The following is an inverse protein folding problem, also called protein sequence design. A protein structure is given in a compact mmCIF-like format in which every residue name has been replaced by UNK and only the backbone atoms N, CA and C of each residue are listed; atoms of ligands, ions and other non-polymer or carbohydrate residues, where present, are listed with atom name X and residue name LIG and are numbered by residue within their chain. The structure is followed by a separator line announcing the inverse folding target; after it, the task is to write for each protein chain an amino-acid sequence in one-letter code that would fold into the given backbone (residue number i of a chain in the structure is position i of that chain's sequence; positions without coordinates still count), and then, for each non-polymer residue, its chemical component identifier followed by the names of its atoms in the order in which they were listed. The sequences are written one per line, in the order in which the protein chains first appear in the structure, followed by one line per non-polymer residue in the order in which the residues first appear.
data_IF_953674929492
#
_entry.id   IF_953674929492
#
_cell.length_a   1.000
_cell.length_b   1.000
_cell.length_c   1.000
_cell.angle_alpha   90.00
_cell.angle_beta   90.00
_cell.angle_gamma   90.00
#
_symmetry.space_group_name_H-M   'P 1'
#
loop_
_entity.id
_entity.type
_entity.pdbx_description
1 polymer ?
#
# COMPACT_ATOMS: atom_id res chain seq x y z
N UNK A 1 -2.47 7.08 -1.03
CA UNK A 1 -2.86 6.34 -0.37
C UNK A 1 -3.16 6.40 1.18
N UNK A 2 -4.62 6.23 1.68
CA UNK A 2 -3.97 7.04 3.42
C UNK A 2 -4.28 5.37 4.10
N UNK A 3 -4.69 4.59 3.69
CA UNK A 3 -4.98 2.83 4.03
C UNK A 3 -4.38 1.63 3.69
N UNK A 4 -3.32 2.20 3.18
CA UNK A 4 -2.09 0.60 2.58
C UNK A 4 -1.41 1.04 3.59
N UNK A 5 -1.08 -1.03 3.61
CA UNK A 5 0.24 -1.49 4.24
C UNK A 5 0.92 -1.93 3.92
N UNK A 6 2.32 -1.48 3.88
CA UNK A 6 3.20 -2.18 3.01
C UNK A 6 4.63 -1.23 3.60
N UNK A 7 5.76 -1.98 3.54
CA UNK A 7 7.12 -1.28 3.41
C UNK A 7 7.77 -1.44 2.44
N UNK A 8 8.34 0.13 1.42
CA UNK A 8 9.01 0.88 0.75
C UNK A 8 9.83 1.59 1.03
N UNK A 9 11.38 1.43 -0.28
CA UNK A 9 12.41 2.62 0.11
C UNK A 9 11.73 3.22 -1.01
N UNK A 10 11.33 4.78 -0.22
CA UNK A 10 11.11 5.41 -1.60
C UNK A 10 12.82 5.87 -1.95
N UNK A 11 13.84 5.89 -2.20
CA UNK A 11 14.92 6.36 -2.04
C UNK A 11 14.83 5.54 -3.80
N UNK A 12 14.56 4.65 -3.40
CA UNK A 12 14.57 3.36 -4.89
C UNK A 12 13.89 3.64 -5.80
N UNK A 13 12.49 4.06 -5.32
CA UNK A 13 11.30 4.88 -6.08
C UNK A 13 11.92 6.09 -6.86
N UNK A 14 12.46 6.90 -6.38
CA UNK A 14 13.18 8.53 -6.38
C UNK A 14 14.35 8.06 -7.50
N UNK A 15 15.13 7.15 -7.44
CA UNK A 15 16.77 7.01 -8.24
C UNK A 15 15.89 6.23 -9.42
N UNK A 16 15.17 5.50 -9.49
CA UNK A 16 14.66 4.81 -11.03
C UNK A 16 13.44 6.00 -11.22
N UNK A 17 12.63 6.96 -11.06
CA UNK A 17 12.13 8.11 -11.64
C UNK A 17 13.15 9.35 -12.41
N UNK A 18 14.41 9.72 -11.89
CA UNK A 18 15.51 10.26 -12.28
C UNK A 18 16.04 9.35 -13.69
N UNK A 19 16.02 8.15 -13.42
CA UNK A 19 16.94 7.26 -14.50
C UNK A 19 16.03 6.97 -15.72
N UNK A 20 14.59 7.04 -15.41
CA UNK A 20 13.75 7.21 -16.65
C UNK A 20 13.51 8.20 -16.93
N UNK A 21 13.85 9.20 -16.71
CA UNK A 21 14.00 10.58 -17.23
C UNK A 21 12.33 11.38 -17.25
N UNK A 22 11.29 10.55 -15.99
CA UNK A 22 10.35 10.33 -15.94
C UNK A 22 9.86 11.70 -15.39
N UNK A 23 8.27 12.08 -16.05
CA UNK A 23 7.50 13.24 -15.32
C UNK A 23 6.61 12.40 -14.24
N UNK A 24 6.36 11.48 -14.21
CA UNK A 24 5.69 10.94 -13.49
C UNK A 24 5.63 9.73 -13.36
N UNK A 25 5.94 9.29 -11.93
CA UNK A 25 6.62 7.48 -11.60
C UNK A 25 5.40 7.38 -11.27
N UNK A 26 4.44 5.75 -11.54
CA UNK A 26 3.17 5.34 -10.57
C UNK A 26 4.02 3.99 -9.95
N UNK A 27 3.68 3.91 -8.64
CA UNK A 27 4.19 2.48 -7.74
C UNK A 27 2.92 1.65 -8.19
N UNK A 28 3.42 0.51 -8.93
CA UNK A 28 2.51 -0.64 -9.35
C UNK A 28 3.33 -2.26 -8.63
N UNK A 29 2.28 -3.06 -8.42
CA UNK A 29 2.28 -4.17 -7.91
C UNK A 29 1.13 -5.40 -8.87
N UNK A 30 1.77 -6.47 -9.01
CA UNK A 30 1.10 -7.29 -9.94
C UNK A 30 -0.23 -8.06 -8.70
N UNK A 31 -1.47 -7.86 -9.08
CA UNK A 31 -2.11 -8.56 -8.32
C UNK A 31 -3.44 -9.78 -9.24
N UNK A 32 -4.01 -10.54 -8.81
CA UNK A 32 -4.50 -12.10 -9.50
C UNK A 32 -5.93 -10.41 -10.01
N UNK A 33 -6.56 -10.86 -11.33
CA UNK A 33 -7.03 -9.75 -11.63
C UNK A 33 -8.48 -9.59 -11.54
N UNK A 34 -8.85 -10.53 -10.57
CA UNK A 34 -10.00 -10.18 -9.84
C UNK A 34 -9.99 -9.18 -8.66
N UNK A 35 -9.18 -9.37 -8.34
CA UNK A 35 -8.79 -8.19 -6.92
C UNK A 35 -8.51 -6.88 -7.46
N UNK A 36 -7.76 -6.51 -8.93
CA UNK A 36 -7.35 -5.66 -9.51
C UNK A 36 -8.84 -4.79 -9.88
N UNK A 37 -9.75 -4.70 -9.59
CA UNK A 37 -11.95 -4.41 -10.14
C UNK A 37 -11.45 -3.06 -8.94
N UNK A 38 -10.81 -3.48 -7.57
CA UNK A 38 -10.81 -2.45 -7.05
C UNK A 38 -9.76 -1.12 -6.95
N UNK A 39 -8.48 -1.02 -7.71
CA UNK A 39 -7.80 -0.51 -8.01
C UNK A 39 -7.66 0.44 -9.56
N UNK A 40 -6.93 1.08 -9.50
CA UNK A 40 -6.12 1.76 -11.13
C UNK A 40 -5.61 0.53 -11.65
N UNK A 41 -5.63 0.08 -12.65
CA UNK A 41 -5.12 -0.81 -13.50
C UNK A 41 -4.19 -0.28 -14.70
N UNK A 42 -2.94 -0.25 -14.91
CA UNK A 42 -2.29 0.06 -16.32
C UNK A 42 -2.05 -1.38 -16.71
N UNK A 43 -1.38 -0.25 -18.00
CA UNK A 43 -0.63 -1.29 -19.21
C UNK A 43 0.61 -0.91 -19.53
N UNK A 44 1.83 -1.30 -19.73
CA UNK A 44 2.93 -0.65 -19.75
C UNK A 44 3.50 -1.39 -20.87
N UNK A 45 4.93 -0.97 -21.64
CA UNK A 45 5.63 -1.48 -22.99
C UNK A 45 6.67 -1.85 -22.06
N UNK A 46 7.69 -2.68 -22.58
CA UNK A 46 8.76 -3.15 -22.39
C UNK A 46 10.00 -1.86 -21.43
N UNK A 47 9.97 -0.90 -21.61
CA UNK A 47 10.45 0.04 -20.98
C UNK A 47 9.83 0.94 -19.83
N UNK A 48 8.75 0.29 -19.43
CA UNK A 48 7.93 0.33 -18.02
C UNK A 48 7.14 1.59 -18.13
N UNK A 49 7.29 2.55 -19.85
CA UNK A 49 6.02 3.22 -19.81
C UNK A 49 4.63 2.76 -19.55
N UNK A 50 3.84 3.96 -19.09
CA UNK A 50 2.23 3.67 -19.19
C UNK A 50 1.73 4.19 -20.41
N UNK A 51 1.12 3.14 -20.64
CA UNK A 51 0.46 3.01 -22.22
C UNK A 51 -0.90 3.18 -22.26
N UNK A 52 -1.85 2.97 -21.14
CA UNK A 52 -3.34 2.79 -20.69
C UNK A 52 -3.17 3.09 -19.11
N UNK A 53 -4.45 3.66 -18.58
CA UNK A 53 -4.53 3.55 -17.00
C UNK A 53 -6.07 3.85 -17.08
N UNK A 54 -6.87 2.79 -16.46
CA UNK A 54 -8.13 2.50 -16.25
C UNK A 54 -8.73 2.48 -14.79
N UNK A 55 -9.43 3.63 -14.01
CA UNK A 55 -9.28 3.27 -12.70
C UNK A 55 -10.64 2.53 -12.20
N UNK A 56 -10.38 1.84 -11.79
CA UNK A 56 -11.43 0.63 -10.93
C UNK A 56 -12.49 -0.33 -12.03
N UNK A 57 -11.06 -0.78 -13.23
CA UNK A 57 -12.13 -1.15 -14.12
C UNK A 57 -12.95 -2.62 -14.44
N UNK A 58 -14.64 -2.96 -14.74
CA UNK A 58 -15.00 -3.75 -14.50
C UNK A 58 -14.80 -5.31 -15.29
N UNK A 59 -13.90 -4.99 -16.35
CA UNK A 59 -12.89 -6.26 -16.17
C UNK A 59 -11.28 -5.60 -16.52
N UNK A 60 -10.50 -6.05 -15.64
CA UNK A 60 -9.19 -5.30 -14.99
C UNK A 60 -8.57 -6.05 -16.58
N UNK A 61 -7.64 -5.11 -17.44
CA UNK A 61 -6.22 -5.98 -18.48
C UNK A 61 -5.48 -6.52 -18.07
N UNK A 62 -5.46 -7.99 -18.56
CA UNK A 62 -4.45 -9.13 -18.02
C UNK A 62 -3.08 -8.35 -18.91
N UNK A 63 -2.15 -8.56 -17.79
CA UNK A 63 -0.67 -8.63 -18.10
C UNK A 63 -0.40 -9.49 -19.19
N UNK A 64 0.64 -8.64 -19.97
CA UNK A 64 0.80 -9.55 -21.31
C UNK A 64 2.02 -10.51 -20.75
N UNK A 65 1.17 -12.29 -21.58
CA UNK A 65 2.31 -13.61 -20.79
C UNK A 65 1.41 -13.70 -19.05
N UNK A 66 0.60 -13.26 -18.87
CA UNK A 66 0.05 -13.43 -17.15
C UNK A 66 -1.62 -13.14 -17.44
N UNK A 67 -2.28 -14.05 -17.54
CA UNK A 67 -4.10 -13.83 -18.02
C UNK A 67 -4.31 -13.39 -17.06
N UNK A 68 -4.36 -13.94 -15.79
CA UNK A 68 -5.30 -14.23 -14.52
C UNK A 68 -4.56 -12.84 -13.72
N UNK A 69 -3.05 -12.11 -14.33
CA UNK A 69 -2.76 -11.49 -13.67
C UNK A 69 -3.00 -9.86 -14.05
N UNK A 70 -3.10 -8.81 -13.04
CA UNK A 70 -3.08 -7.37 -13.35
C UNK A 70 -2.22 -6.08 -12.78
N UNK A 71 -1.21 -5.58 -13.44
CA UNK A 71 -0.57 -4.65 -12.77
C UNK A 71 -1.96 -2.91 -12.69
N UNK A 72 -1.95 -3.55 -11.29
CA UNK A 72 -2.42 -2.13 -10.35
C UNK A 72 -1.72 -1.30 -9.65
N UNK A 73 -2.06 -0.24 -9.83
CA UNK A 73 -1.67 0.84 -9.10
C UNK A 73 -2.06 1.27 -7.70
N UNK A 74 -0.84 1.34 -6.58
CA UNK A 74 -0.42 1.58 -5.44
C UNK A 74 -1.00 2.49 -4.68
N UNK A 75 -1.43 3.59 -5.35
CA UNK A 75 -1.87 5.20 -5.11
C UNK A 75 -0.47 5.75 -4.87
N UNK A 76 0.74 5.11 -4.95
CA UNK A 76 1.60 6.30 -4.56
C UNK A 76 2.27 6.44 -5.78
N UNK A 77 2.68 7.77 -6.03
CA UNK A 77 3.60 9.24 -7.32
C UNK A 77 4.50 9.81 -6.75
N UNK A 78 5.44 9.79 -7.98
CA UNK A 78 6.44 10.60 -7.73
C UNK A 78 6.27 11.56 -9.27
N UNK A 79 6.01 13.04 -8.43
CA UNK A 79 5.99 13.78 -9.68
C UNK A 79 6.90 14.68 -10.07
N UNK A 80 7.87 15.59 -10.87
CA UNK A 80 8.09 16.67 -11.13
C UNK A 80 7.53 17.68 -10.56
N UNK A 81 7.90 18.00 -9.54
CA UNK A 81 7.16 19.49 -8.79
C UNK A 81 6.55 20.34 -9.93
N UNK A 82 7.23 20.85 -10.75
CA UNK A 82 6.76 22.17 -11.34
C UNK A 82 5.63 21.46 -12.25
N UNK A 83 5.69 20.63 -12.99
CA UNK A 83 4.81 19.87 -13.55
C UNK A 83 3.66 19.38 -13.02
N UNK A 84 3.70 18.62 -11.55
CA UNK A 84 2.71 18.95 -10.75
C UNK A 84 1.50 19.82 -10.41
N UNK A 85 2.70 21.23 -10.08
CA UNK A 85 1.71 22.72 -9.74
C UNK A 85 1.02 23.09 -11.24
N UNK A 86 1.72 22.91 -12.01
CA UNK A 86 0.79 23.10 -13.32
C UNK A 86 -0.75 22.34 -13.48
N UNK A 87 -0.42 20.72 -13.44
CA UNK A 87 -1.26 20.14 -13.62
C UNK A 87 -2.78 20.43 -12.60
N UNK A 88 -2.07 20.14 -11.25
CA UNK A 88 -3.10 21.20 -10.23
C UNK A 88 -4.01 22.37 -10.67
N UNK A 89 -3.24 23.47 -11.26
CA UNK A 89 -3.27 24.52 -11.34
C UNK A 89 -4.72 24.44 -12.55
N UNK A 90 -4.15 23.66 -13.75
CA UNK A 90 -5.11 23.29 -14.50
C UNK A 90 -6.29 22.29 -14.30
N UNK A 91 -5.79 21.54 -13.36
CA UNK A 91 -7.35 20.54 -12.65
C UNK A 91 -8.47 21.25 -12.14
N UNK A 92 -7.96 22.28 -11.10
CA UNK A 92 -9.16 23.09 -10.61
C UNK A 92 -9.61 23.91 -11.21
N UNK A 93 -9.00 24.29 -12.36
CA UNK A 93 -10.00 25.49 -13.54
C UNK A 93 -11.03 24.78 -14.14
N UNK A 94 -10.65 22.89 -14.18
CA UNK A 94 -11.98 22.35 -14.89
C UNK A 94 -13.27 21.63 -14.19
N UNK A 95 -13.91 22.75 -14.01
CA UNK A 95 -15.84 22.29 -13.73
C UNK A 95 -15.97 21.14 -13.69
N UNK A 96 -15.48 20.01 -14.98
CA UNK A 96 -15.83 18.97 -14.43
C UNK A 96 -15.30 17.45 -14.57
N UNK A 97 -14.22 18.10 -13.91
CA UNK A 97 -13.67 17.27 -13.18
C UNK A 97 -13.80 16.48 -11.67
N UNK A 98 -13.58 15.54 -11.79
CA UNK A 98 -13.87 15.35 -10.06
C UNK A 98 -12.88 15.33 -9.06
N UNK A 99 -11.66 16.05 -9.41
CA UNK A 99 -10.48 16.53 -8.59
C UNK A 99 -10.01 15.05 -8.23
N UNK A 100 -10.02 13.98 -8.98
CA UNK A 100 -9.19 12.37 -8.46
C UNK A 100 -8.28 12.33 -9.37
N UNK A 101 -7.20 11.93 -8.50
CA UNK A 101 -5.40 11.65 -9.16
C UNK A 101 -5.79 10.25 -10.20
N UNK A 102 -6.81 9.53 -9.87
CA UNK A 102 -7.01 8.02 -10.70
C UNK A 102 -7.94 8.29 -11.70
N UNK A 103 -8.81 8.88 -11.67
CA UNK A 103 -10.00 9.19 -12.56
C UNK A 103 -9.39 10.19 -13.68
N UNK A 104 -8.76 11.17 -13.18
CA UNK A 104 -8.57 12.58 -14.28
C UNK A 104 -7.02 12.77 -14.27
N UNK A 105 -5.91 12.50 -13.62
CA UNK A 105 -4.51 13.03 -13.57
C UNK A 105 -3.84 12.45 -14.20
N UNK A 106 -4.01 10.94 -13.44
CA UNK A 106 -3.22 10.03 -14.35
C UNK A 106 -3.28 9.61 -15.38
N UNK A 107 -4.74 9.65 -15.69
CA UNK A 107 -5.14 9.06 -17.47
C UNK A 107 -4.62 10.33 -18.31
N UNK A 108 -4.56 11.53 -17.73
CA UNK A 108 -4.22 12.97 -18.73
C UNK A 108 -2.54 12.61 -19.11
N UNK A 109 -1.84 12.36 -17.86
CA UNK A 109 -0.46 12.48 -17.80
C UNK A 109 0.08 11.15 -18.44
N UNK A 110 -0.85 10.11 -18.69
CA UNK A 110 -0.24 9.10 -19.60
C UNK A 110 -0.50 9.31 -20.83
N UNK A 111 -1.63 10.22 -21.32
CA UNK A 111 -1.91 10.35 -22.71
C UNK A 111 -1.26 10.95 -23.03
N UNK A 112 -0.32 12.20 -22.52
CA UNK A 112 0.90 12.76 -22.66
C UNK A 112 2.05 12.17 -22.51
N UNK A 113 2.36 10.99 -22.45
CA UNK A 113 2.91 10.22 -22.71
C UNK A 113 3.91 10.00 -21.59
N UNK A 114 4.19 10.79 -20.63
CA UNK A 114 5.36 11.25 -19.28
C UNK A 114 5.45 10.51 -18.42
N UNK A 115 4.13 9.86 -18.20
CA UNK A 115 4.24 8.51 -17.28
C UNK A 115 5.12 7.08 -17.05
N UNK A 116 5.64 6.57 -16.10
CA UNK A 116 6.29 5.68 -16.39
C UNK A 116 5.84 4.71 -15.23
N UNK A 117 5.40 3.01 -14.74
CA UNK A 117 5.80 2.10 -13.92
C UNK A 117 7.04 1.71 -13.07
N UNK A 118 6.47 2.30 -11.51
CA UNK A 118 7.74 1.27 -10.93
C UNK A 118 7.09 0.32 -10.41
N UNK A 119 7.79 -0.97 -10.54
CA UNK A 119 7.07 -1.96 -9.50
C UNK A 119 7.97 -2.07 -8.35
N UNK A 120 6.95 -2.26 -7.79
CA UNK A 120 7.00 -2.28 -6.11
C UNK A 120 7.61 -3.33 -5.97
N UNK A 121 8.63 -4.17 -6.36
CA UNK A 121 9.39 -5.64 -6.08
C UNK A 121 10.46 -4.95 -6.10
N UNK A 122 10.98 -3.95 -6.78
CA UNK A 122 12.23 -3.22 -6.97
C UNK A 122 12.46 -2.10 -5.83
N UNK A 123 11.59 -2.16 -4.69
CA UNK A 123 11.54 -0.69 -3.79
C UNK A 123 11.02 -1.51 -2.44
N UNK A 124 10.29 -2.75 -2.41
CA UNK A 124 9.99 -3.28 -1.28
C UNK A 124 10.93 -3.94 -0.34
N UNK A 125 10.63 -3.98 1.03
CA UNK A 125 11.46 -3.67 2.41
C UNK A 125 11.61 -4.88 2.58
N UNK A 126 12.54 -6.05 3.22
CA UNK A 126 11.99 -7.14 3.51
C UNK A 126 11.00 -8.05 2.41
N UNK A 127 11.33 -8.30 1.42
CA UNK A 127 10.56 -9.15 0.30
C UNK A 127 11.94 -10.40 -0.01
N UNK A 128 11.26 -11.67 0.31
CA UNK A 128 11.79 -12.39 -0.44
C UNK A 128 11.49 -12.62 -1.54
N UNK A 129 12.84 -12.81 -2.83
CA UNK A 129 12.40 -12.92 -4.12
C UNK A 129 11.32 -14.24 -4.55
N UNK A 130 10.82 -14.94 -3.54
CA UNK A 130 10.47 -16.03 -4.06
C UNK A 130 8.52 -15.73 -3.58
N UNK A 131 8.56 -14.62 -2.84
CA UNK A 131 7.56 -14.12 -2.05
C UNK A 131 6.83 -13.08 -2.87
N UNK A 132 5.62 -12.66 -3.10
CA UNK A 132 4.76 -11.60 -3.43
C UNK A 132 5.32 -10.37 -2.29
N UNK A 133 5.40 -9.38 -3.14
CA UNK A 133 5.71 -8.27 -1.71
C UNK A 133 4.50 -8.13 -1.05
N UNK A 134 4.70 -7.55 0.40
CA UNK A 134 3.29 -7.63 0.85
C UNK A 134 3.21 -6.03 0.97
N UNK A 135 1.42 -6.55 0.14
CA UNK A 135 0.49 -4.77 -0.05
C UNK A 135 -0.48 -5.46 0.67
N UNK A 136 -1.36 -4.27 1.24
CA UNK A 136 -2.55 -4.44 1.43
C UNK A 136 -3.12 -3.56 1.49
N UNK A 137 -4.47 -3.16 0.66
CA UNK A 137 -5.10 -2.30 1.06
C UNK A 137 -6.25 -2.53 1.75
N UNK A 138 -6.61 -1.77 3.17
CA UNK A 138 -7.34 -2.06 4.19
C UNK A 138 -8.87 -1.09 4.49
N UNK A 139 -9.06 -0.80 3.19
CA UNK A 139 -10.32 0.09 2.97
C UNK A 139 -11.64 -0.62 3.18
N UNK A 140 -11.92 -1.71 3.82
CA UNK A 140 -12.89 -2.55 4.05
C UNK A 140 -12.84 -2.84 6.04
N UNK A 141 -13.45 -2.93 6.27
CA UNK A 141 -13.81 -4.04 7.59
C UNK A 141 -13.07 -5.21 7.77
N UNK A 142 -13.35 -6.11 6.61
CA UNK A 142 -12.88 -7.01 6.59
C UNK A 142 -11.66 -7.40 6.40
N UNK A 143 -10.99 -7.15 5.41
CA UNK A 143 -9.53 -6.58 5.13
C UNK A 143 -8.71 -5.76 6.32
N UNK A 144 -8.96 -4.96 7.05
CA UNK A 144 -8.75 -4.10 8.41
C UNK A 144 -8.72 -5.30 9.07
N UNK A 145 -9.58 -5.97 9.33
CA UNK A 145 -9.80 -7.58 10.41
C UNK A 145 -8.14 -8.40 9.62
N UNK A 146 -8.19 -8.60 8.82
CA UNK A 146 -7.22 -9.78 8.04
C UNK A 146 -5.79 -9.13 7.96
N UNK A 147 -5.64 -7.93 7.69
CA UNK A 147 -4.44 -7.18 8.13
C UNK A 147 -3.91 -7.23 9.32
N UNK A 148 -4.95 -7.15 10.64
CA UNK A 148 -4.67 -7.43 11.75
C UNK A 148 -4.25 -8.82 12.38
N UNK A 149 -4.96 -9.91 12.26
CA UNK A 149 -4.53 -11.31 12.29
C UNK A 149 -3.48 -11.85 11.73
N UNK A 150 -3.09 -11.23 10.47
CA UNK A 150 -2.19 -11.51 9.56
C UNK A 150 -0.61 -10.85 11.11
N UNK A 151 -0.83 -10.06 11.16
CA UNK A 151 -0.05 -9.35 12.74
C UNK A 151 0.08 -10.16 13.82
N UNK A 152 -0.58 -10.60 14.41
CA UNK A 152 -1.22 -11.73 15.40
C UNK A 152 -0.60 -13.07 15.03
N UNK A 153 -0.07 -13.55 13.58
CA UNK A 153 0.35 -15.12 13.26
C UNK A 153 1.49 -15.02 13.92
N UNK A 154 2.54 -16.29 14.04
CA UNK A 154 3.54 -16.77 14.73
C UNK A 154 4.76 -16.39 13.39
N UNK A 155 4.55 -16.66 12.80
CA UNK A 155 5.22 -15.79 11.09
C UNK A 155 4.41 -14.97 10.53
N UNK A 156 4.68 -13.62 10.79
CA UNK A 156 3.39 -13.07 10.03
C UNK A 156 4.30 -12.07 8.69
N UNK A 157 3.24 -12.20 7.48
CA UNK A 157 4.18 -11.92 6.62
C UNK A 157 4.63 -10.00 6.53
N UNK A 158 4.27 -9.18 7.08
CA UNK A 158 4.73 -8.30 7.15
C UNK A 158 5.86 -8.19 8.69
N UNK A 159 7.19 -7.99 8.31
CA UNK A 159 7.88 -7.98 10.55
C UNK A 159 7.82 -6.86 11.02
N UNK A 160 6.73 -6.35 11.51
CA UNK A 160 6.73 -4.89 12.18
C UNK A 160 7.91 -4.74 13.46
N UNK A 161 8.44 -5.98 13.70
CA UNK A 161 9.51 -5.44 14.72
C UNK A 161 10.90 -5.56 14.08
N UNK A 162 11.56 -5.53 12.92
CA UNK A 162 12.22 -5.75 12.14
C UNK A 162 12.56 -4.08 12.40
N UNK A 163 14.02 -4.53 12.98
CA UNK A 163 15.06 -3.54 13.70
C UNK A 163 15.60 -2.42 12.48
N UNK A 164 16.23 -3.21 10.59
CA UNK A 164 17.02 -2.74 10.34
C UNK A 164 15.85 -1.77 9.28
N UNK A 165 14.51 -1.82 9.29
CA UNK A 165 13.92 -1.02 8.87
C UNK A 165 12.56 -0.38 9.61
N UNK A 166 12.62 -0.06 10.59
CA UNK A 166 11.90 0.00 11.41
C UNK A 166 10.30 1.46 11.16
N UNK A 167 9.51 0.59 11.22
CA UNK A 167 8.48 1.40 11.04
C UNK A 167 7.66 3.09 11.64
N UNK A 168 8.13 4.26 11.23
CA UNK A 168 8.33 5.50 12.33
C UNK A 168 6.86 5.73 12.49
N UNK A 169 6.33 6.05 14.12
CA UNK A 169 4.79 6.49 13.85
C UNK A 169 5.08 7.42 15.03
N UNK A 170 4.04 8.20 15.69
CA UNK A 170 4.01 8.46 16.82
C UNK A 170 3.67 7.95 17.93
N UNK A 171 4.78 7.87 18.55
CA UNK A 171 4.86 7.06 19.84
C UNK A 171 4.27 7.60 20.95
N UNK A 172 3.15 7.89 21.75
CA UNK A 172 2.76 8.05 23.03
C UNK A 172 3.66 7.78 23.92
N UNK A 173 4.34 8.39 24.84
CA UNK A 173 4.55 7.28 26.61
C UNK A 173 3.68 6.83 26.84
N UNK A 174 3.01 5.59 26.99
CA UNK A 174 1.85 5.02 27.53
C UNK A 174 2.75 4.00 28.69
N UNK A 175 2.39 3.53 29.95
CA UNK A 175 2.46 2.35 30.52
C UNK A 175 2.80 1.93 29.80
N UNK A 176 3.78 0.46 30.38
CA UNK A 176 3.88 -1.04 29.62
C UNK A 176 1.92 -1.54 29.69
N UNK A 177 1.75 -2.65 28.90
CA UNK A 177 0.43 -3.38 29.52
C UNK A 177 0.55 -4.06 30.25
N UNK A 178 -0.86 -4.15 31.12
CA UNK A 178 -0.46 -4.62 32.21
C UNK A 178 -1.93 -5.81 32.41
N UNK A 179 -1.54 -6.74 32.58
CA UNK A 179 -2.58 -7.99 33.14
C UNK A 179 -3.46 -7.80 34.64
N UNK A 180 -3.86 -7.80 34.81
CA UNK A 180 -4.89 -7.50 36.48
C UNK A 180 -4.34 -9.33 36.56
N UNK A 181 -4.36 -9.22 37.83
CA UNK A 181 -3.93 -10.18 38.74
C UNK A 181 -5.02 -10.08 39.93
N UNK A 182 -6.06 -10.81 40.25
CA UNK A 182 -6.55 -10.24 41.14
C UNK A 182 -6.34 -11.61 42.80
N UNK A 183 -6.71 -11.71 43.72
CA UNK A 183 -6.52 -12.64 44.82
C UNK A 183 -6.97 -14.12 44.91
N UNK A 184 -7.81 -14.03 43.79
CA UNK A 184 -9.06 -14.98 43.89
C UNK A 184 -8.69 -15.81 42.80
N UNK A 185 -7.47 -15.69 42.47
CA UNK A 185 -7.10 -16.35 40.87
C UNK A 185 -7.53 -16.44 39.65
N UNK A 186 -8.51 -15.21 39.39
CA UNK A 186 -8.71 -14.31 38.62
C UNK A 186 -7.46 -13.70 37.78
N UNK A 187 -6.86 -14.46 36.92
CA UNK A 187 -6.13 -13.57 35.47
C UNK A 187 -6.67 -13.27 34.36
N UNK A 188 -6.27 -11.81 34.49
CA UNK A 188 -6.15 -11.55 32.68
C UNK A 188 -5.22 -12.24 32.11
N UNK A 189 -5.65 -13.31 30.84
CA UNK A 189 -5.44 -13.78 29.99
C UNK A 189 -5.49 -13.97 28.20
N UNK A 190 -4.61 -13.90 27.78
CA UNK A 190 -4.46 -13.75 26.33
C UNK A 190 -3.93 -14.61 25.39
N UNK A 191 -4.10 -14.75 24.37
CA UNK A 191 -3.79 -15.97 23.54
C UNK A 191 -3.52 -15.82 21.89
N UNK A 192 -2.46 -15.52 21.41
CA UNK A 192 -2.67 -15.42 20.14
C UNK A 192 -2.71 -13.61 19.87
N UNK A 193 -2.60 -13.02 20.19
CA UNK A 193 -2.84 -11.38 20.36
C UNK A 193 -1.68 -10.45 20.51
N UNK A 194 -2.13 -9.18 19.71
CA UNK A 194 -0.71 -8.06 19.97
C UNK A 194 -1.57 -7.11 20.81
N UNK A 195 -0.91 -6.12 22.23
CA UNK A 195 -1.31 -5.32 23.02
C UNK A 195 -0.14 -4.50 22.91
N UNK A 196 -1.00 -3.16 22.16
CA UNK A 196 -0.13 -1.97 22.68
C UNK A 196 -0.03 -1.25 24.03
N UNK A 197 0.97 -0.48 24.43
CA UNK A 197 1.52 -0.18 25.22
C UNK A 197 0.09 0.77 26.60
N UNK A 198 -0.23 1.10 27.34
CA UNK A 198 -1.14 1.54 28.04
C UNK A 198 -2.73 0.82 28.38
N UNK A 199 -2.85 -0.43 28.07
CA UNK A 199 -3.61 -1.79 27.49
C UNK A 199 -3.64 -2.30 28.86
N UNK A 200 -5.57 -2.10 29.59
CA UNK A 200 -5.37 -3.33 30.82
C UNK A 200 -6.35 -4.08 30.31
N UNK A 201 -5.78 -5.47 30.60
CA UNK A 201 -6.61 -6.76 30.45
C UNK A 201 -6.88 -7.09 31.89
N UNK A 202 -8.50 -7.35 32.22
CA UNK A 202 -9.06 -7.32 33.32
C UNK A 202 -10.23 -8.29 32.84
N UNK A 203 -9.74 -9.75 33.53
CA UNK A 203 -11.15 -10.53 32.69
C UNK A 203 -10.68 -12.04 32.24
N UNK A 204 -11.24 -12.67 32.25
CA UNK A 204 -11.12 -14.24 32.25
C UNK A 204 -10.37 -14.52 31.03
N UNK A 205 -10.58 -14.34 29.75
CA UNK A 205 -10.48 -14.58 28.74
C UNK A 205 -10.09 -14.02 27.45
N UNK A 206 -9.30 -13.32 26.62
CA UNK A 206 -9.76 -13.13 25.45
C UNK A 206 -8.99 -13.87 24.45
N UNK A 207 -9.66 -14.34 23.51
CA UNK A 207 -8.92 -14.82 22.33
C UNK A 207 -9.72 -14.32 21.34
N UNK A 208 -8.03 -13.50 20.65
CA UNK A 208 -8.74 -12.63 19.02
C UNK A 208 -7.87 -13.25 17.79
#
# INVERSE_FOLDING_TARGET
AGDHIYKMDYAAMLLDHVNLGSRVTVACIEVPRREARAFGVMAVDESRKINAFVEKPADPPAMPGKPDTALASMGVYIFDADYLYQLLEEELANEQSHHDFGMDVIPRVVKEGTAYAHPFSLSCVGCCPQKRPYWRDVGTVDSFWEANMDLASVTPELDIYDQDWPIWTSQRMTAPAKFVQDQNGQHGMTINSMFAGGTIVSGSFIVS
#
